data_IF_936181119483
#
_entry.id   IF_936181119483
#
_cell.length_a   1.000
_cell.length_b   1.000
_cell.length_c   1.000
_cell.angle_alpha   90.00
_cell.angle_beta   90.00
_cell.angle_gamma   90.00
#
_symmetry.space_group_name_H-M   'P 1'
#
loop_
_entity.id
_entity.type
_entity.pdbx_description
1 polymer ?
#
# COMPACT_ATOMS: atom_id res chain seq x y z
N UNK A 1 16.47 6.17 7.40
CA UNK A 1 16.56 4.74 6.40
C UNK A 1 16.36 4.01 7.58
N UNK A 2 15.23 3.58 7.61
CA UNK A 2 15.11 2.05 8.89
C UNK A 2 15.59 0.73 8.57
N UNK A 3 16.68 0.65 8.71
CA UNK A 3 17.11 -0.83 8.34
C UNK A 3 16.52 -1.67 9.28
N UNK A 4 15.86 -2.56 8.24
CA UNK A 4 14.86 -3.79 8.48
C UNK A 4 16.50 -4.84 8.70
N UNK A 5 16.24 -5.05 10.19
CA UNK A 5 17.39 -5.92 10.48
C UNK A 5 16.67 -6.82 11.64
N UNK A 6 15.85 -7.82 10.84
CA UNK A 6 14.89 -9.13 11.68
C UNK A 6 16.37 -9.71 12.65
N UNK A 7 16.34 -9.18 14.01
CA UNK A 7 17.10 -9.94 15.06
C UNK A 7 16.05 -9.98 16.38
N UNK A 8 15.02 -10.59 16.14
CA UNK A 8 14.67 -11.50 17.33
C UNK A 8 12.90 -11.96 17.06
N UNK A 9 13.21 -13.11 17.37
CA UNK A 9 11.79 -14.02 16.63
C UNK A 9 12.41 -14.35 15.24
N UNK A 10 12.97 -16.13 15.23
CA UNK A 10 12.77 -16.69 13.59
C UNK A 10 11.91 -16.47 12.68
N UNK A 11 11.54 -15.46 13.02
CA UNK A 11 10.06 -15.34 11.74
C UNK A 11 10.33 -14.69 10.91
N UNK A 12 10.10 -14.27 9.57
CA UNK A 12 10.31 -13.43 8.89
C UNK A 12 9.11 -12.23 9.07
N UNK A 13 9.49 -12.15 10.31
CA UNK A 13 8.30 -11.27 10.47
C UNK A 13 8.54 -9.78 10.72
N UNK A 14 8.21 -8.56 10.09
CA UNK A 14 8.63 -7.28 10.23
C UNK A 14 7.96 -6.87 11.34
N UNK A 15 8.68 -6.66 12.44
CA UNK A 15 8.88 -6.07 14.02
C UNK A 15 9.63 -5.23 13.56
N UNK A 16 9.34 -3.86 14.09
CA UNK A 16 10.56 -2.66 14.08
C UNK A 16 11.24 -3.19 15.71
N UNK A 17 12.66 -2.97 15.26
CA UNK A 17 13.76 -3.59 16.21
C UNK A 17 13.74 -3.28 17.66
N UNK A 18 12.26 -1.84 17.97
CA UNK A 18 12.29 -1.29 19.41
C UNK A 18 10.66 -1.98 19.88
N UNK A 19 9.57 -2.65 19.22
CA UNK A 19 8.77 -3.58 19.39
C UNK A 19 9.15 -4.54 20.42
N UNK A 20 8.15 -4.34 21.32
CA UNK A 20 7.63 -5.37 22.44
C UNK A 20 8.90 -5.58 23.51
N UNK A 21 9.95 -4.78 23.32
CA UNK A 21 11.37 -4.65 24.63
C UNK A 21 10.81 -4.47 25.95
N UNK A 22 10.02 -3.86 26.50
CA UNK A 22 9.20 -3.52 27.23
C UNK A 22 8.34 -4.23 28.07
N UNK A 23 8.31 -5.03 27.00
CA UNK A 23 6.97 -6.82 27.67
C UNK A 23 8.01 -7.50 28.37
N UNK A 24 7.65 -8.39 29.86
CA UNK A 24 7.78 -9.38 30.44
C UNK A 24 8.01 -10.23 29.53
N UNK A 25 8.47 -11.42 30.40
CA UNK A 25 8.71 -12.77 29.14
C UNK A 25 7.51 -13.34 29.04
N UNK A 26 6.61 -13.03 30.23
CA UNK A 26 4.98 -13.74 29.43
C UNK A 26 4.36 -13.42 28.68
N UNK A 27 4.33 -12.05 28.60
CA UNK A 27 3.81 -11.25 27.15
C UNK A 27 4.45 -11.12 25.98
N UNK A 28 5.89 -11.60 26.24
CA UNK A 28 6.79 -12.08 24.50
C UNK A 28 6.47 -13.30 24.51
N UNK A 29 6.25 -14.43 25.29
CA UNK A 29 5.65 -15.35 24.79
C UNK A 29 4.40 -15.86 24.11
N UNK A 30 3.48 -15.26 24.69
CA UNK A 30 2.03 -15.01 24.28
C UNK A 30 2.06 -13.81 23.20
N UNK A 31 2.79 -13.36 22.94
CA UNK A 31 2.80 -12.49 21.62
C UNK A 31 3.96 -13.29 20.71
N UNK A 32 4.92 -14.19 20.75
CA UNK A 32 5.40 -15.05 20.11
C UNK A 32 4.58 -15.76 19.50
N UNK A 33 3.39 -16.69 20.84
CA UNK A 33 2.51 -17.95 20.37
C UNK A 33 1.44 -17.59 19.42
N UNK A 34 1.09 -15.65 19.49
CA UNK A 34 0.08 -15.30 18.30
C UNK A 34 0.45 -15.34 17.27
N UNK A 35 1.56 -14.66 17.00
CA UNK A 35 2.74 -14.33 15.47
C UNK A 35 2.84 -15.78 15.13
N UNK A 36 3.23 -16.58 15.75
CA UNK A 36 3.14 -18.39 15.33
C UNK A 36 1.67 -18.92 14.51
N UNK A 37 0.71 -18.26 15.54
CA UNK A 37 -0.12 -19.11 15.10
C UNK A 37 -1.08 -18.45 13.97
N UNK A 38 -0.77 -17.28 13.71
CA UNK A 38 -1.30 -16.04 12.40
C UNK A 38 0.06 -16.12 11.61
N UNK A 39 1.05 -16.73 11.42
CA UNK A 39 2.21 -16.58 10.05
C UNK A 39 1.70 -16.46 8.86
N UNK A 40 0.51 -16.77 8.64
CA UNK A 40 -0.23 -16.53 6.94
C UNK A 40 -0.41 -15.58 6.71
N UNK A 41 -0.78 -14.54 7.54
CA UNK A 41 -1.04 -13.26 8.11
C UNK A 41 0.20 -12.45 7.63
N UNK A 42 1.27 -12.92 8.64
CA UNK A 42 2.32 -12.09 8.77
C UNK A 42 3.47 -12.06 7.50
N UNK A 43 3.17 -13.05 6.68
CA UNK A 43 4.08 -13.34 5.38
C UNK A 43 4.03 -12.08 4.36
N UNK A 44 4.97 -11.93 4.07
CA UNK A 44 4.90 -11.22 2.35
C UNK A 44 4.49 -11.60 1.48
N UNK A 45 3.81 -11.05 0.95
CA UNK A 45 2.90 -11.74 0.21
C UNK A 45 1.40 -12.25 -0.06
N UNK A 46 0.74 -12.54 -0.81
CA UNK A 46 -1.15 -13.14 -0.45
C UNK A 46 -1.41 -12.29 -1.35
N UNK A 47 -2.82 -12.94 -1.42
CA UNK A 47 -4.03 -12.56 -2.94
C UNK A 47 -4.63 -11.37 -2.11
N UNK A 48 -5.58 -10.62 -3.04
CA UNK A 48 -6.04 -9.24 -2.93
C UNK A 48 -7.33 -10.08 -1.79
N UNK A 49 -7.86 -8.37 -0.82
CA UNK A 49 -9.06 -8.94 -0.05
C UNK A 49 -9.85 -9.28 -0.75
N UNK A 50 -10.62 -10.68 -0.25
CA UNK A 50 -12.07 -10.64 -1.23
C UNK A 50 -12.95 -10.11 -0.19
N UNK A 51 -12.81 -9.06 0.70
CA UNK A 51 -13.95 -8.47 1.38
C UNK A 51 -14.55 -7.15 0.82
N UNK A 52 -13.74 -6.55 0.19
CA UNK A 52 -13.77 -5.51 -0.87
C UNK A 52 -13.45 -4.94 -2.02
N UNK A 53 -14.11 -4.57 -3.12
CA UNK A 53 -13.46 -3.85 -4.08
C UNK A 53 -13.79 -2.32 -4.44
N UNK A 54 -12.78 -2.03 -4.99
CA UNK A 54 -12.56 -0.76 -5.30
C UNK A 54 -13.44 -0.23 -6.64
N UNK A 55 -14.37 1.08 -6.52
CA UNK A 55 -14.82 1.40 -7.52
C UNK A 55 -14.68 2.90 -7.84
N UNK A 56 -14.53 3.25 -9.38
CA UNK A 56 -14.16 4.23 -9.82
C UNK A 56 -15.54 5.04 -10.44
N UNK A 57 -16.38 5.65 -10.02
CA UNK A 57 -17.39 5.85 -10.19
C UNK A 57 -17.23 7.69 -10.97
N UNK A 58 -17.65 7.92 -12.33
CA UNK A 58 -17.14 8.84 -13.06
C UNK A 58 -18.56 9.60 -13.42
N UNK A 59 -19.64 8.99 -13.00
CA UNK A 59 -21.13 9.36 -13.59
C UNK A 59 -21.52 9.58 -15.06
N UNK A 60 -21.55 10.50 -15.73
CA UNK A 60 -22.16 10.59 -16.95
C UNK A 60 -20.73 10.99 -17.73
N UNK A 61 -19.53 11.48 -16.90
CA UNK A 61 -18.18 12.16 -17.82
C UNK A 61 -18.02 11.09 -19.04
N UNK A 62 -17.37 11.46 -20.06
CA UNK A 62 -17.19 11.23 -21.15
C UNK A 62 -15.51 10.53 -20.11
N UNK A 63 -14.95 9.63 -21.37
CA UNK A 63 -13.61 9.42 -20.77
C UNK A 63 -12.54 10.27 -20.84
N UNK A 64 -11.56 10.55 -20.11
CA UNK A 64 -10.20 10.92 -20.30
C UNK A 64 -9.29 10.29 -20.13
N UNK A 65 -8.59 10.84 -21.49
CA UNK A 65 -7.04 10.64 -21.81
C UNK A 65 -6.40 11.57 -22.19
N UNK A 66 -4.87 11.36 -21.81
CA UNK A 66 -3.55 12.48 -21.85
C UNK A 66 -2.54 11.29 -22.56
N UNK A 67 -1.91 12.23 -23.17
CA UNK A 67 -0.52 12.10 -23.63
C UNK A 67 0.48 11.34 -22.61
N UNK A 68 1.63 10.64 -22.84
CA UNK A 68 2.52 10.33 -21.76
C UNK A 68 3.63 11.48 -21.85
N UNK A 69 4.15 11.76 -20.80
CA UNK A 69 5.32 12.71 -20.82
C UNK A 69 6.42 12.58 -21.36
N UNK A 70 7.29 13.07 -22.37
CA UNK A 70 8.37 13.23 -22.87
C UNK A 70 9.59 12.60 -21.67
N UNK A 71 10.54 11.39 -21.99
CA UNK A 71 11.46 10.97 -20.94
C UNK A 71 12.31 10.75 -21.71
N UNK A 72 13.56 10.80 -20.96
CA UNK A 72 14.85 10.81 -21.62
C UNK A 72 15.19 9.01 -21.09
N UNK A 73 16.03 8.61 -22.55
CA UNK A 73 16.44 7.84 -22.50
C UNK A 73 16.82 6.74 -20.85
N UNK A 74 17.38 6.94 -20.19
CA UNK A 74 17.39 6.53 -18.48
C UNK A 74 16.35 6.75 -18.07
N UNK A 75 15.29 7.47 -18.12
CA UNK A 75 14.54 7.55 -17.30
C UNK A 75 13.52 6.17 -18.30
N UNK A 76 13.07 6.23 -19.34
CA UNK A 76 11.99 4.90 -20.33
C UNK A 76 12.77 3.65 -19.37
N UNK A 77 13.87 3.25 -19.68
CA UNK A 77 14.65 2.10 -18.84
C UNK A 77 14.18 1.95 -17.78
N UNK A 78 14.25 2.78 -16.66
CA UNK A 78 13.54 2.40 -15.27
C UNK A 78 12.39 2.08 -14.90
N UNK A 79 11.11 3.39 -15.82
CA UNK A 79 10.13 2.95 -16.08
C UNK A 79 9.62 1.37 -16.34
N UNK A 80 9.96 1.01 -17.95
CA UNK A 80 10.08 -0.32 -18.19
C UNK A 80 10.44 -1.44 -16.79
N UNK A 81 11.61 -1.36 -16.36
CA UNK A 81 11.92 -2.26 -15.43
C UNK A 81 11.01 -2.10 -13.95
N UNK A 82 10.62 -1.09 -13.75
CA UNK A 82 9.05 -0.98 -13.06
C UNK A 82 7.84 -1.41 -13.66
N UNK A 83 7.36 -1.04 -14.74
CA UNK A 83 6.35 -1.88 -15.21
C UNK A 83 6.35 -3.69 -15.08
N UNK A 84 7.79 -3.98 -15.91
CA UNK A 84 7.74 -5.43 -15.51
C UNK A 84 7.95 -6.18 -14.24
N UNK A 85 8.36 -5.28 -12.93
CA UNK A 85 7.95 -5.80 -11.63
C UNK A 85 6.71 -5.95 -11.07
N UNK A 86 5.84 -4.70 -11.89
CA UNK A 86 4.32 -4.52 -10.84
C UNK A 86 3.69 -5.90 -12.07
N UNK A 87 3.95 -5.93 -13.32
CA UNK A 87 3.50 -7.27 -14.47
C UNK A 87 3.89 -8.34 -13.58
N UNK A 88 5.14 -8.22 -13.03
CA UNK A 88 5.51 -9.84 -12.24
C UNK A 88 4.82 -10.15 -10.84
N UNK A 89 4.50 -8.79 -10.63
CA UNK A 89 3.65 -9.15 -8.96
C UNK A 89 1.58 -9.07 -9.45
N UNK A 90 1.54 -9.41 -10.65
CA UNK A 90 -0.29 -9.07 -10.82
C UNK A 90 -0.52 -7.68 -10.27
N UNK A 91 0.00 -6.62 -10.32
CA UNK A 91 -0.45 -5.37 -9.47
C UNK A 91 -1.19 -4.64 -10.88
N UNK A 92 -0.54 -4.71 -11.65
CA UNK A 92 -1.34 -4.55 -13.26
C UNK A 92 -1.70 -5.38 -14.07
N UNK A 93 -2.30 -5.17 -15.33
CA UNK A 93 -2.48 -6.06 -16.18
C UNK A 93 -2.25 -4.81 -17.89
N UNK A 94 -1.95 -5.82 -19.00
CA UNK A 94 -2.22 -4.66 -20.37
C UNK A 94 -3.44 -5.13 -20.47
N UNK A 95 -4.06 -3.46 -21.02
CA UNK A 95 -5.48 -3.23 -21.52
C UNK A 95 -5.22 -2.21 -22.52
N UNK A 96 -6.99 -2.25 -22.88
CA UNK A 96 -7.41 -1.58 -24.09
C UNK A 96 -7.88 -0.37 -23.70
N UNK A 97 -8.03 0.66 -23.27
CA UNK A 97 -8.71 1.36 -21.92
C UNK A 97 -9.42 3.21 -23.10
N UNK A 98 -10.27 3.46 -23.10
CA UNK A 98 -10.66 4.69 -23.71
C UNK A 98 -9.97 6.03 -22.30
N UNK A 99 -9.99 5.37 -21.02
CA UNK A 99 -9.12 6.09 -20.55
C UNK A 99 -7.57 6.07 -19.94
N UNK A 100 -6.95 7.18 -20.31
CA UNK A 100 -5.34 7.41 -20.02
C UNK A 100 -4.55 8.03 -19.08
N UNK A 101 -3.94 7.62 -18.00
CA UNK A 101 -3.28 8.96 -17.78
C UNK A 101 -1.54 8.57 -17.73
N UNK A 102 -0.92 9.79 -17.50
CA UNK A 102 0.32 9.44 -17.93
C UNK A 102 0.95 9.02 -16.57
N UNK A 103 2.26 8.55 -16.78
CA UNK A 103 3.01 8.03 -15.66
C UNK A 103 4.44 8.90 -15.43
N UNK A 104 4.32 9.47 -14.06
CA UNK A 104 5.43 10.18 -13.77
C UNK A 104 6.43 9.56 -12.56
N UNK A 105 7.70 9.89 -12.84
CA UNK A 105 8.51 9.05 -12.20
C UNK A 105 9.31 10.25 -11.16
N UNK A 106 9.08 9.91 -9.79
CA UNK A 106 9.40 10.91 -8.89
C UNK A 106 11.08 10.42 -7.75
N UNK A 107 12.01 10.61 -7.58
CA UNK A 107 12.89 10.39 -7.07
C UNK A 107 12.48 10.50 -5.11
N UNK A 108 13.16 9.05 -4.71
CA UNK A 108 12.96 9.22 -3.22
C UNK A 108 14.11 9.77 -2.82
N UNK A 109 14.28 9.95 -1.36
CA UNK A 109 15.18 10.41 -1.12
C UNK A 109 16.42 9.29 -0.79
N UNK A 110 16.23 8.20 -0.76
CA UNK A 110 16.96 6.73 -0.68
C UNK A 110 17.76 6.66 -2.14
N UNK A 111 17.56 7.45 -2.82
CA UNK A 111 17.79 7.16 -4.82
C UNK A 111 17.06 6.52 -5.72
N UNK A 112 15.77 5.69 -5.17
CA UNK A 112 15.18 4.93 -5.48
C UNK A 112 14.34 5.84 -6.43
N UNK A 113 13.27 5.27 -7.49
CA UNK A 113 12.55 6.02 -8.00
C UNK A 113 10.97 5.07 -7.66
N UNK A 114 9.96 6.39 -7.76
CA UNK A 114 8.41 6.23 -7.47
C UNK A 114 7.72 6.38 -8.86
N UNK A 115 7.12 5.49 -9.25
CA UNK A 115 6.48 5.35 -10.27
C UNK A 115 5.04 5.78 -9.86
N UNK A 116 4.79 6.96 -10.48
CA UNK A 116 3.51 7.73 -10.06
C UNK A 116 2.32 8.12 -11.17
N UNK A 117 0.89 7.42 -11.29
CA UNK A 117 0.36 8.22 -12.37
C UNK A 117 -0.34 9.18 -11.69
N UNK A 118 -0.32 10.22 -12.96
CA UNK A 118 -1.19 11.49 -12.52
C UNK A 118 -2.47 11.72 -13.30
N UNK A 119 -3.24 10.87 -12.21
CA UNK A 119 -4.54 10.78 -12.02
C UNK A 119 -5.38 12.11 -11.73
N UNK A 120 -4.98 13.36 -11.61
CA UNK A 120 -5.70 14.88 -11.63
C UNK A 120 -7.03 15.22 -12.47
N UNK A 121 -6.57 14.71 -13.80
CA UNK A 121 -7.69 14.63 -14.32
C UNK A 121 -9.07 13.79 -14.20
N UNK A 122 -8.25 12.33 -13.92
CA UNK A 122 -9.76 11.10 -13.33
C UNK A 122 -10.10 11.97 -12.02
N UNK A 123 -9.10 12.05 -11.12
CA UNK A 123 -9.88 12.42 -10.45
C UNK A 123 -11.00 13.62 -10.07
N UNK A 124 -10.63 14.60 -11.17
CA UNK A 124 -11.54 15.78 -11.04
C UNK A 124 -12.73 15.34 -11.55
N UNK A 125 -13.12 14.40 -12.28
CA UNK A 125 -14.41 13.48 -12.55
C UNK A 125 -14.85 12.67 -11.42
N UNK A 126 -13.97 12.34 -11.07
CA UNK A 126 -14.42 10.93 -9.81
C UNK A 126 -15.22 11.75 -8.91
N UNK A 127 -16.53 10.87 -8.71
CA UNK A 127 -17.53 10.88 -7.50
C UNK A 127 -16.78 10.67 -6.08
N UNK A 128 -16.59 12.18 -5.22
CA UNK A 128 -15.90 11.87 -3.63
C UNK A 128 -16.40 10.17 -2.84
N UNK A 129 -16.00 9.37 -2.83
CA UNK A 129 -16.26 8.57 -1.42
C UNK A 129 -15.84 9.25 -0.20
N UNK A 130 -16.69 9.61 0.55
CA UNK A 130 -16.69 10.67 1.62
C UNK A 130 -17.02 9.42 2.77
N UNK A 131 -15.78 9.05 3.22
CA UNK A 131 -15.82 8.22 4.58
C UNK A 131 -15.35 9.48 5.88
N UNK A 132 -16.40 9.69 6.93
CA UNK A 132 -15.69 10.32 7.84
C UNK A 132 -14.79 10.05 8.96
N UNK A 133 -13.73 10.74 8.62
CA UNK A 133 -12.75 9.58 9.44
C UNK A 133 -12.62 10.85 10.88
N UNK A 134 -12.61 9.66 11.74
CA UNK A 134 -12.79 10.54 13.33
C UNK A 134 -11.71 11.65 13.81
N UNK A 135 -11.78 12.86 14.39
CA UNK A 135 -10.96 13.42 14.68
C UNK A 135 -9.76 13.01 15.42
N UNK A 136 -8.08 13.13 15.59
CA UNK A 136 -6.82 12.61 16.10
C UNK A 136 -7.17 12.74 17.61
N UNK A 137 -7.79 14.08 18.56
CA UNK A 137 -7.71 14.11 19.66
C UNK A 137 -9.00 12.69 20.11
N UNK A 138 -9.95 12.40 19.56
CA UNK A 138 -10.86 12.06 19.89
C UNK A 138 -10.21 10.03 20.24
N UNK A 139 -9.31 9.90 19.11
CA UNK A 139 -9.06 9.11 18.81
C UNK A 139 -7.65 8.09 19.95
N UNK A 140 -6.89 9.67 20.37
CA UNK A 140 -5.83 9.83 21.53
C UNK A 140 -6.19 9.88 22.82
N UNK A 141 -7.83 10.35 23.30
CA UNK A 141 -8.03 10.07 24.09
C UNK A 141 -8.40 8.28 24.31
N UNK A 142 -9.06 7.87 23.52
CA UNK A 142 -9.43 6.19 23.50
C UNK A 142 -8.03 5.46 23.89
N UNK A 143 -7.19 6.08 23.07
CA UNK A 143 -6.24 5.22 23.24
C UNK A 143 -5.41 5.22 24.90
N UNK A 144 -5.51 6.13 25.59
CA UNK A 144 -4.67 6.59 26.81
C UNK A 144 -4.96 5.56 28.26
N UNK A 145 -5.95 5.33 27.87
CA UNK A 145 -6.52 3.92 28.74
C UNK A 145 -6.57 2.58 28.42
N UNK A 146 -5.48 2.34 27.62
CA UNK A 146 -4.53 0.96 27.25
C UNK A 146 -3.62 0.87 28.49
N UNK A 147 -3.32 -0.27 28.48
CA UNK A 147 -1.82 -1.04 29.17
C UNK A 147 -0.86 -1.61 27.92
N UNK A 148 -1.64 -2.04 26.99
CA UNK A 148 -0.83 -2.59 25.78
C UNK A 148 -1.29 -1.50 24.75
N UNK A 149 -0.89 -1.06 23.12
CA UNK A 149 -0.88 -0.98 21.98
C UNK A 149 0.15 -1.71 21.35
N UNK A 150 -0.87 -1.98 20.03
CA UNK A 150 -0.24 -2.50 19.08
C UNK A 150 -0.52 -1.68 17.46
N UNK A 151 0.26 -1.72 16.82
CA UNK A 151 0.02 -1.28 15.48
C UNK A 151 0.63 -1.94 14.36
N UNK A 152 -0.28 -2.12 13.19
CA UNK A 152 -0.11 -2.73 12.05
C UNK A 152 -0.17 -1.86 10.70
N UNK A 153 0.93 -1.86 10.06
CA UNK A 153 1.02 -1.35 8.75
C UNK A 153 1.26 -2.40 7.22
N UNK A 154 -0.15 -2.26 6.97
CA UNK A 154 -0.12 -2.53 5.68
C UNK A 154 0.93 -2.52 4.54
N UNK A 155 1.78 -3.78 4.22
CA UNK A 155 2.17 -3.51 3.11
C UNK A 155 1.51 -3.28 1.82
N UNK A 156 1.90 -2.11 1.20
CA UNK A 156 1.47 -1.81 0.11
C UNK A 156 -0.10 -2.14 0.09
N UNK A 157 -0.21 -0.96 1.27
CA UNK A 157 -2.46 -1.29 1.42
C UNK A 157 -3.06 -1.12 0.27
N UNK A 158 -2.72 -0.28 -0.66
CA UNK A 158 -3.60 0.02 -1.72
C UNK A 158 -3.60 -1.12 -2.36
N UNK A 159 -2.43 -1.87 -2.83
CA UNK A 159 -2.51 -3.07 -3.87
C UNK A 159 -3.28 -4.10 -3.17
N UNK A 160 -3.92 -4.17 -2.24
CA UNK A 160 -4.72 -5.33 -1.68
C UNK A 160 -5.83 -5.94 -1.91
N UNK A 161 -6.50 -4.14 -2.56
CA UNK A 161 -7.80 -4.12 -2.85
C UNK A 161 -7.71 -3.91 -3.88
N UNK A 162 -8.77 -4.67 -5.16
CA UNK A 162 -8.78 -5.75 -6.10
C UNK A 162 -9.72 -3.97 -6.69
N UNK A 163 -9.62 -3.40 -7.86
CA UNK A 163 -10.75 -2.47 -8.70
C UNK A 163 -11.57 -3.71 -9.36
N UNK A 164 -12.49 -3.21 -9.27
CA UNK A 164 -14.23 -3.65 -9.65
C UNK A 164 -13.45 -3.82 -11.62
N UNK A 165 -13.33 -4.96 -12.04
CA UNK A 165 -13.44 -5.70 -13.39
C UNK A 165 -14.34 -4.69 -13.99
N UNK A 166 -15.15 -4.13 -13.82
CA UNK A 166 -16.42 -3.10 -14.64
C UNK A 166 -16.07 -1.75 -14.99
N UNK A 167 -15.21 -1.65 -14.13
CA UNK A 167 -14.68 0.73 -14.26
C UNK A 167 -13.66 0.09 -15.21
#
# INVERSE_FOLDING_TARGET
MLQYKATLLNLKLIIFVYEGQNLDTENKNRLTALLNENKEIFRLGGEPTPYVKHYINTGDHPPVASTPYRLSPKKKELLRTEIDKLLANDVIEECESPFAAPVVLVPKPNGDIRLCIDYRKLNAITVPDRYPLPLMDTLLHDAKSTAFMSTFDLKTGYHQIEVNPDE
#
